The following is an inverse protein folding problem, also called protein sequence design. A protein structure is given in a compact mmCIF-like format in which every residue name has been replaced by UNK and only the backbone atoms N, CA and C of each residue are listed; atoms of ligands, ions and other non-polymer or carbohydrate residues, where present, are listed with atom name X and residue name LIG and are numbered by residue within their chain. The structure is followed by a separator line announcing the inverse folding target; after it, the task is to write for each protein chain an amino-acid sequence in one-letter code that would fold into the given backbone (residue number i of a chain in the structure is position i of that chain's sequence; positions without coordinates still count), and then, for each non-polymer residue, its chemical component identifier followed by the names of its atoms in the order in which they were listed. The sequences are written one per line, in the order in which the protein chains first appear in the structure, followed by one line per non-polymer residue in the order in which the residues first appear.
data_IF_636135187011
#
_entry.id   IF_636135187011
#
_cell.length_a   1.000
_cell.length_b   1.000
_cell.length_c   1.000
_cell.angle_alpha   90.00
_cell.angle_beta   90.00
_cell.angle_gamma   90.00
#
_symmetry.space_group_name_H-M   'P 1'
#
loop_
_entity.id
_entity.type
_entity.pdbx_description
1 polymer ?
#
# COMPACT_ATOMS: atom_id res chain seq x y z
N UNK A 1 26.19 -30.88 -19.97
CA UNK A 1 25.94 -30.40 -18.72
C UNK A 1 24.76 -30.56 -17.43
N UNK A 2 24.99 -30.99 -16.30
CA UNK A 2 23.89 -31.50 -15.74
C UNK A 2 23.20 -30.37 -14.72
N UNK A 3 22.05 -29.78 -15.51
CA UNK A 3 21.25 -28.77 -14.96
C UNK A 3 20.64 -29.21 -13.82
N UNK A 4 21.34 -29.60 -12.60
CA UNK A 4 20.65 -29.11 -11.48
C UNK A 4 19.49 -28.85 -11.26
N UNK A 5 18.20 -28.74 -11.84
CA UNK A 5 16.95 -27.94 -11.62
C UNK A 5 16.46 -28.33 -10.15
N UNK A 6 17.43 -28.21 -8.91
CA UNK A 6 16.80 -27.95 -7.12
C UNK A 6 16.02 -26.91 -7.35
N UNK A 7 14.53 -26.90 -8.20
CA UNK A 7 14.37 -25.78 -7.66
C UNK A 7 13.46 -25.59 -6.09
N UNK A 8 14.70 -25.10 -5.17
CA UNK A 8 14.24 -24.32 -3.97
C UNK A 8 12.95 -23.99 -3.93
N UNK A 9 12.37 -24.49 -2.75
CA UNK A 9 10.85 -24.04 -2.86
C UNK A 9 10.95 -22.53 -1.75
N UNK A 10 9.99 -21.31 -1.78
CA UNK A 10 9.65 -20.04 -1.51
C UNK A 10 9.16 -20.47 -0.44
N UNK A 11 9.44 -19.72 0.36
CA UNK A 11 8.28 -19.65 2.04
C UNK A 11 7.25 -18.99 1.72
N UNK A 12 5.98 -19.86 2.07
CA UNK A 12 4.61 -18.99 1.74
C UNK A 12 3.99 -18.54 3.11
N UNK A 13 3.60 -17.82 3.04
CA UNK A 13 2.60 -17.29 4.37
C UNK A 13 1.05 -16.86 3.48
N UNK A 14 0.23 -17.44 4.55
CA UNK A 14 -1.01 -17.63 4.29
C UNK A 14 -1.70 -16.01 4.21
N UNK A 15 -2.39 -15.43 3.55
CA UNK A 15 -3.74 -14.34 3.47
C UNK A 15 -3.49 -13.92 5.18
N UNK A 16 -4.23 -15.11 5.78
CA UNK A 16 -4.66 -14.55 6.88
C UNK A 16 -3.85 -14.09 7.75
N UNK A 17 -2.42 -15.21 7.92
CA UNK A 17 -1.30 -14.54 8.58
C UNK A 17 -0.37 -13.19 8.43
N UNK A 18 -0.44 -12.92 6.56
CA UNK A 18 -0.50 -11.50 6.34
C UNK A 18 -0.64 -10.62 6.70
N UNK A 19 -2.32 -10.72 7.20
CA UNK A 19 -3.45 -10.11 7.79
C UNK A 19 -2.83 -9.68 9.29
N UNK A 20 -2.55 -10.71 9.91
CA UNK A 20 -1.97 -10.47 11.38
C UNK A 20 -0.99 -10.01 11.36
N UNK A 21 -0.09 -9.60 10.68
CA UNK A 21 1.40 -9.62 10.86
C UNK A 21 1.94 -8.09 10.58
N UNK A 22 0.93 -7.87 9.25
CA UNK A 22 1.04 -6.31 8.75
C UNK A 22 0.25 -5.82 9.49
N UNK A 23 -1.09 -6.56 10.12
CA UNK A 23 -1.94 -5.18 11.08
C UNK A 23 -2.93 -4.33 10.07
N UNK A 24 -3.25 -4.68 8.78
CA UNK A 24 -4.14 -4.17 7.97
C UNK A 24 -5.37 -5.12 7.82
N UNK A 25 -6.59 -4.42 7.12
CA UNK A 25 -7.95 -5.07 6.53
C UNK A 25 -7.19 -5.45 5.45
N UNK A 26 -8.09 -6.51 4.53
CA UNK A 26 -7.88 -7.58 3.59
C UNK A 26 -7.88 -6.55 2.37
N UNK A 27 -8.64 -5.43 2.71
CA UNK A 27 -8.43 -4.41 1.52
C UNK A 27 -7.42 -3.33 0.97
N UNK A 28 -7.09 -3.12 1.95
CA UNK A 28 -5.50 -2.37 1.76
C UNK A 28 -4.93 -3.42 2.01
N UNK A 29 -4.50 -4.67 2.53
CA UNK A 29 -3.68 -5.83 1.84
C UNK A 29 -3.60 -6.00 0.44
N UNK A 30 -4.58 -6.28 -0.22
CA UNK A 30 -5.46 -6.37 -1.51
C UNK A 30 -5.03 -5.58 -2.55
N UNK A 31 -5.36 -4.55 -2.54
CA UNK A 31 -4.60 -3.26 -3.05
C UNK A 31 -3.13 -3.04 -3.27
N UNK A 32 -2.58 -2.80 -2.02
CA UNK A 32 -1.18 -2.77 -1.67
C UNK A 32 -0.08 -4.27 -2.50
N UNK A 33 -0.82 -5.43 -2.71
CA UNK A 33 -0.24 -6.64 -3.16
C UNK A 33 -0.21 -5.93 -4.51
N UNK A 34 -1.40 -6.08 -5.04
CA UNK A 34 -1.86 -5.20 -6.87
C UNK A 34 -0.90 -4.56 -6.89
N UNK A 35 -0.73 -3.54 -6.11
CA UNK A 35 0.45 -1.95 -6.66
C UNK A 35 2.21 -2.43 -6.51
N UNK A 36 2.20 -3.57 -5.62
CA UNK A 36 3.84 -3.84 -5.72
C UNK A 36 4.21 -5.21 -6.30
N UNK A 37 3.19 -5.73 -7.57
CA UNK A 37 3.11 -6.68 -8.21
C UNK A 37 3.45 -8.04 -7.73
N UNK A 38 3.06 -8.44 -6.38
CA UNK A 38 3.41 -9.34 -5.44
C UNK A 38 3.01 -10.28 -5.78
N UNK A 39 3.32 -11.80 -5.53
CA UNK A 39 2.66 -13.26 -6.37
C UNK A 39 1.97 -13.87 -5.13
N UNK A 40 0.23 -13.48 -5.85
CA UNK A 40 -0.62 -14.33 -4.76
C UNK A 40 -0.51 -15.13 -5.19
N UNK A 41 -0.57 -16.55 -4.72
CA UNK A 41 -0.46 -18.14 -4.55
C UNK A 41 -1.85 -18.01 -4.52
N UNK A 42 -2.65 -19.13 -5.03
CA UNK A 42 -3.93 -19.95 -4.59
C UNK A 42 -4.42 -20.71 -4.94
N UNK A 43 -4.62 -21.65 -4.08
CA UNK A 43 -4.51 -23.14 -3.64
C UNK A 43 -6.18 -23.43 -3.62
N UNK A 44 -7.36 -23.58 -5.08
CA UNK A 44 -8.16 -23.95 -5.03
C UNK A 44 -8.49 -25.80 -4.02
N UNK A 45 -9.37 -25.84 -2.94
CA UNK A 45 -10.00 -26.78 -2.82
C UNK A 45 -9.84 -28.52 -3.64
N UNK A 46 -10.63 -27.96 -4.75
CA UNK A 46 -10.67 -28.97 -5.72
C UNK A 46 -9.58 -28.60 -7.07
N UNK A 47 -9.09 -30.03 -7.76
CA UNK A 47 -7.95 -30.25 -8.61
C UNK A 47 -8.53 -29.29 -9.70
N UNK A 48 -7.05 -28.56 -9.95
CA UNK A 48 -7.26 -27.38 -11.14
C UNK A 48 -6.76 -28.29 -12.32
N UNK A 49 -6.82 -27.87 -13.33
CA UNK A 49 -6.75 -27.85 -14.87
C UNK A 49 -6.11 -27.32 -15.33
N UNK A 50 -4.54 -26.77 -15.09
CA UNK A 50 -3.76 -25.92 -15.92
C UNK A 50 -3.15 -26.72 -17.59
N UNK A 51 -3.20 -25.65 -18.00
CA UNK A 51 -2.26 -26.21 -19.55
C UNK A 51 -1.41 -25.17 -20.25
N UNK A 52 -0.48 -25.23 -20.67
CA UNK A 52 -0.30 -24.37 -21.43
C UNK A 52 -0.31 -24.53 -23.04
N UNK A 53 -0.13 -23.25 -23.59
CA UNK A 53 -0.64 -22.33 -25.05
C UNK A 53 0.27 -21.17 -25.33
N UNK A 54 0.45 -21.13 -26.76
CA UNK A 54 0.58 -19.70 -27.46
C UNK A 54 -0.45 -18.85 -27.09
N UNK A 55 0.47 -17.25 -26.70
CA UNK A 55 -0.75 -16.65 -26.50
C UNK A 55 -2.15 -16.28 -26.97
N UNK A 56 -3.06 -15.90 -27.06
CA UNK A 56 -4.36 -15.60 -27.90
C UNK A 56 -4.19 -15.09 -28.97
N UNK A 57 -3.29 -13.83 -28.92
CA UNK A 57 -3.03 -13.33 -30.20
C UNK A 57 -1.54 -13.52 -30.74
N UNK A 58 -1.02 -14.97 -30.65
CA UNK A 58 -0.23 -15.21 -31.37
C UNK A 58 -0.52 -15.02 -32.96
N UNK A 59 0.25 -14.52 -34.12
CA UNK A 59 0.55 -14.65 -35.15
C UNK A 59 0.94 -15.92 -36.01
N UNK A 60 0.39 -16.44 -36.42
CA UNK A 60 0.61 -17.62 -36.68
C UNK A 60 2.02 -18.38 -37.57
N UNK A 61 3.01 -18.92 -36.87
CA UNK A 61 4.38 -19.00 -37.63
C UNK A 61 4.37 -20.48 -38.39
N UNK A 62 5.47 -20.76 -39.23
CA UNK A 62 5.95 -22.20 -39.60
C UNK A 62 5.72 -23.42 -38.83
N UNK A 63 5.34 -23.49 -37.81
CA UNK A 63 5.04 -24.23 -36.49
C UNK A 63 3.78 -24.46 -36.14
N UNK A 64 2.73 -23.86 -36.94
CA UNK A 64 1.30 -23.42 -36.98
C UNK A 64 0.56 -24.49 -38.36
N UNK A 65 1.21 -25.19 -38.69
CA UNK A 65 0.51 -25.99 -40.24
C UNK A 65 -0.48 -27.00 -39.47
N UNK A 66 -0.86 -27.21 -38.18
CA UNK A 66 -1.09 -28.58 -37.28
C UNK A 66 -2.61 -27.64 -36.80
N UNK A 67 -3.41 -27.94 -36.87
CA UNK A 67 -4.94 -27.21 -36.58
C UNK A 67 -5.37 -27.59 -35.25
N UNK A 68 -4.37 -28.57 -34.01
CA UNK A 68 -4.53 -28.29 -32.85
C UNK A 68 -2.92 -27.82 -32.43
N UNK A 69 -3.40 -27.23 -31.47
CA UNK A 69 -2.09 -26.38 -30.70
C UNK A 69 -1.03 -27.75 -30.35
N UNK A 70 -0.57 -27.55 -30.98
CA UNK A 70 0.70 -28.96 -30.77
C UNK A 70 1.62 -28.69 -29.84
N UNK A 71 2.06 -27.58 -29.09
CA UNK A 71 2.80 -27.43 -28.04
C UNK A 71 1.81 -27.60 -26.76
N UNK A 72 0.43 -27.70 -26.80
CA UNK A 72 -0.64 -27.76 -25.73
C UNK A 72 -0.26 -28.91 -24.65
N UNK A 73 0.28 -28.44 -23.24
CA UNK A 73 1.01 -29.37 -22.52
C UNK A 73 -0.17 -29.42 -21.71
N UNK A 74 -0.49 -30.73 -20.56
CA UNK A 74 -1.38 -31.21 -19.71
C UNK A 74 -0.55 -31.46 -18.28
N UNK A 75 -0.69 -30.46 -17.47
CA UNK A 75 0.12 -30.31 -15.95
C UNK A 75 -0.86 -31.40 -15.21
N UNK A 76 -0.44 -32.07 -14.67
CA UNK A 76 -1.14 -33.30 -13.68
C UNK A 76 -0.80 -33.04 -11.87
N UNK A 77 0.32 -32.53 -11.68
CA UNK A 77 0.98 -32.25 -10.63
C UNK A 77 0.27 -30.86 -9.65
N UNK A 78 0.02 -30.19 -10.36
CA UNK A 78 -0.02 -28.70 -9.76
C UNK A 78 -1.09 -28.57 -9.12
N UNK A 79 -0.91 -27.57 -7.92
CA UNK A 79 -2.15 -27.75 -7.20
C UNK A 79 -2.62 -26.68 -6.79
N UNK A 80 -1.87 -25.23 -7.14
CA UNK A 80 -2.03 -24.09 -7.03
C UNK A 80 -1.30 -23.37 -8.59
N UNK A 81 -1.34 -21.83 -8.50
CA UNK A 81 -0.87 -21.01 -9.21
C UNK A 81 -1.04 -19.54 -8.80
N UNK A 82 -0.15 -18.51 -9.65
CA UNK A 82 -0.51 -17.37 -9.25
C UNK A 82 -0.95 -16.66 -10.18
N UNK A 83 -1.88 -15.31 -10.08
CA UNK A 83 -2.47 -14.63 -10.46
C UNK A 83 -1.85 -13.33 -11.22
N UNK A 84 -2.25 -12.95 -12.15
CA UNK A 84 -1.73 -11.67 -12.50
C UNK A 84 -2.04 -10.82 -11.47
N UNK A 85 -0.97 -9.24 -11.08
CA UNK A 85 -1.57 -8.32 -10.77
C UNK A 85 -2.47 -7.66 -10.85
N UNK A 86 -3.43 -7.47 -11.86
CA UNK A 86 -4.44 -7.00 -11.66
C UNK A 86 -5.47 -7.75 -11.82
N UNK A 87 -5.69 -8.89 -11.43
CA UNK A 87 -6.27 -10.22 -10.63
C UNK A 87 -6.37 -10.31 -9.14
N UNK A 88 -5.29 -9.67 -8.91
CA UNK A 88 -5.30 -9.76 -6.98
C UNK A 88 -6.20 -9.95 -6.07
N UNK A 89 -6.51 -8.26 -6.24
CA UNK A 89 -7.63 -7.59 -5.74
C UNK A 89 -8.88 -8.33 -5.98
N UNK A 90 -9.52 -8.92 -7.46
CA UNK A 90 -10.72 -8.97 -7.81
C UNK A 90 -10.70 -10.53 -7.21
N UNK A 91 -9.58 -11.75 -7.01
CA UNK A 91 -9.80 -12.95 -6.48
C UNK A 91 -10.10 -12.63 -4.77
N UNK A 92 -8.75 -11.93 -4.07
CA UNK A 92 -9.16 -11.68 -2.54
C UNK A 92 -10.65 -11.18 -1.92
N UNK A 93 -11.14 -10.49 -2.85
CA UNK A 93 -12.56 -9.90 -2.31
C UNK A 93 -13.85 -10.71 -3.35
N UNK A 94 -13.33 -11.49 -4.23
CA UNK A 94 -14.70 -12.32 -4.57
C UNK A 94 -14.53 -13.98 -4.18
N UNK A 95 -13.42 -14.24 -3.80
CA UNK A 95 -12.72 -15.52 -3.40
C UNK A 95 -12.85 -16.51 -4.25
N UNK A 96 -13.06 -16.33 -5.91
CA UNK A 96 -12.96 -17.13 -6.97
C UNK A 96 -12.57 -16.61 -8.05
N UNK A 97 -11.35 -17.65 -8.59
CA UNK A 97 -10.19 -17.98 -9.66
C UNK A 97 -10.38 -17.83 -10.59
N UNK A 98 -11.81 -18.03 -11.15
CA UNK A 98 -12.54 -17.60 -12.90
C UNK A 98 -12.02 -16.40 -13.02
N UNK A 99 -12.08 -15.30 -12.69
CA UNK A 99 -11.42 -13.99 -12.92
C UNK A 99 -10.06 -13.73 -12.92
N UNK A 100 -9.45 -15.03 -12.42
CA UNK A 100 -7.68 -14.76 -12.73
C UNK A 100 -7.53 -15.15 -14.22
N UNK A 101 -5.95 -14.75 -14.38
CA UNK A 101 -5.28 -14.70 -15.45
C UNK A 101 -3.60 -15.67 -14.88
N UNK A 102 -3.81 -16.54 -14.43
CA UNK A 102 -2.29 -17.62 -14.05
C UNK A 102 -1.33 -17.56 -14.85
N UNK A 103 -0.11 -16.68 -14.40
CA UNK A 103 1.11 -16.28 -14.62
C UNK A 103 2.18 -17.21 -14.34
N UNK A 104 1.47 -18.10 -12.96
CA UNK A 104 3.28 -19.41 -12.93
C UNK A 104 2.02 -20.12 -12.33
N UNK A 105 2.70 -21.13 -11.98
CA UNK A 105 2.47 -22.97 -11.98
C UNK A 105 2.73 -22.94 -10.61
N UNK A 106 1.77 -23.41 -10.08
CA UNK A 106 2.48 -23.72 -8.03
C UNK A 106 2.17 -25.17 -7.68
N UNK A 107 3.21 -25.87 -7.08
CA UNK A 107 3.15 -27.00 -6.47
C UNK A 107 3.36 -26.49 -5.10
N UNK A 108 3.08 -26.66 -3.95
CA UNK A 108 3.44 -26.60 -3.19
C UNK A 108 3.48 -28.11 -1.92
N UNK A 109 4.36 -27.94 -1.38
CA UNK A 109 4.82 -28.86 -0.11
C UNK A 109 4.28 -28.51 1.07
N UNK A 110 2.96 -29.60 1.26
CA UNK A 110 2.43 -28.95 2.61
C UNK A 110 3.35 -29.65 3.86
N UNK A 111 4.20 -30.20 3.81
CA UNK A 111 5.34 -30.12 5.50
C UNK A 111 6.27 -28.99 5.57
N UNK A 112 6.70 -27.98 4.68
CA UNK A 112 7.45 -27.31 4.61
C UNK A 112 6.92 -25.84 4.29
N UNK A 113 5.79 -25.59 4.36
CA UNK A 113 5.40 -24.34 3.82
C UNK A 113 5.76 -23.54 2.82
N UNK A 114 6.36 -24.43 2.01
CA UNK A 114 7.13 -23.76 0.52
C UNK A 114 6.22 -24.26 -0.36
N UNK A 115 5.97 -23.41 -1.73
CA UNK A 115 5.87 -23.18 -2.80
C UNK A 115 7.37 -23.35 -4.09
N UNK A 116 6.75 -24.50 -4.91
CA UNK A 116 7.97 -24.65 -5.72
C UNK A 116 7.22 -24.05 -7.03
N UNK A 117 7.20 -23.05 -7.64
CA UNK A 117 6.91 -21.96 -8.70
C UNK A 117 7.44 -22.03 -10.04
N UNK A 118 6.62 -22.57 -10.99
CA UNK A 118 7.20 -22.58 -12.39
C UNK A 118 6.44 -21.63 -13.63
N UNK A 119 7.25 -21.39 -14.23
CA UNK A 119 6.56 -20.37 -15.67
C UNK A 119 6.71 -21.53 -16.76
N UNK A 120 5.77 -20.87 -17.46
CA UNK A 120 5.32 -22.01 -18.72
C UNK A 120 6.86 -22.61 -19.50
N UNK A 121 7.55 -21.75 -19.54
CA UNK A 121 8.92 -22.15 -19.79
C UNK A 121 9.78 -23.32 -18.85
N UNK A 122 9.26 -22.77 -18.31
CA UNK A 122 10.25 -24.08 -16.79
C UNK A 122 9.22 -25.41 -17.17
N UNK A 123 7.74 -25.68 -16.88
CA UNK A 123 7.16 -26.68 -16.70
C UNK A 123 7.34 -27.01 -18.26
N UNK A 124 7.85 -26.54 -19.24
CA UNK A 124 7.73 -27.30 -20.66
C UNK A 124 9.08 -27.72 -21.03
N UNK A 125 9.83 -27.42 -20.72
CA UNK A 125 11.16 -27.93 -20.31
C UNK A 125 11.19 -29.21 -19.45
N UNK A 126 10.69 -29.08 -18.42
CA UNK A 126 10.91 -30.69 -17.47
C UNK A 126 9.85 -31.36 -17.66
N UNK A 127 8.79 -31.40 -18.58
CA UNK A 127 7.70 -32.18 -19.23
C UNK A 127 8.22 -33.33 -20.21
N UNK A 128 8.98 -31.99 -21.26
CA UNK A 128 9.14 -32.35 -22.83
C UNK A 128 10.92 -33.38 -22.13
N UNK A 129 11.41 -32.75 -21.46
CA UNK A 129 12.82 -33.43 -20.77
C UNK A 129 12.42 -34.70 -20.36
N UNK A 130 11.52 -35.22 -20.04
CA UNK A 130 10.82 -36.36 -19.39
C UNK A 130 10.42 -37.07 -20.30
N UNK A 131 9.92 -36.43 -21.11
CA UNK A 131 9.40 -37.26 -22.46
C UNK A 131 10.39 -37.46 -23.66
N UNK A 132 11.13 -36.93 -23.47
CA UNK A 132 12.54 -37.44 -24.55
C UNK A 132 13.85 -37.93 -23.81
N UNK A 133 13.28 -38.34 -22.40
CA UNK A 133 14.75 -39.59 -22.19
C UNK A 133 14.52 -41.00 -23.23
N UNK A 134 13.44 -40.82 -23.69
CA UNK A 134 12.88 -41.69 -25.15
C UNK A 134 13.17 -40.90 -26.09
N UNK A 135 14.30 -41.52 -26.80
CA UNK A 135 14.62 -41.32 -28.09
C UNK A 135 15.33 -39.92 -28.66
N UNK A 136 16.66 -40.42 -28.91
CA UNK A 136 17.72 -39.67 -29.22
C UNK A 136 17.52 -39.02 -30.67
N UNK A 137 17.33 -37.46 -31.04
CA UNK A 137 17.65 -36.92 -32.56
C UNK A 137 18.05 -35.66 -32.21
N UNK A 138 19.17 -35.26 -32.21
CA UNK A 138 19.96 -33.83 -32.21
C UNK A 138 19.68 -33.18 -33.50
N UNK A 139 18.97 -31.65 -32.60
CA UNK A 139 18.82 -30.28 -33.52
C UNK A 139 17.05 -29.82 -33.37
N UNK A 140 16.14 -30.60 -32.64
CA UNK A 140 15.39 -30.41 -32.66
C UNK A 140 14.51 -30.06 -31.74
N UNK A 141 15.15 -29.87 -30.25
CA UNK A 141 15.27 -29.28 -29.42
C UNK A 141 15.11 -28.02 -28.83
N UNK A 142 16.22 -27.35 -29.24
CA UNK A 142 16.41 -26.35 -28.84
C UNK A 142 15.60 -24.98 -29.63
N UNK A 143 15.14 -25.46 -30.99
CA UNK A 143 13.68 -24.86 -31.66
C UNK A 143 12.60 -25.29 -31.22
N UNK A 144 12.12 -26.19 -30.18
CA UNK A 144 11.26 -26.56 -29.73
C UNK A 144 11.31 -26.10 -28.06
N UNK A 145 12.17 -25.84 -27.57
CA UNK A 145 12.34 -25.00 -26.01
C UNK A 145 12.12 -23.50 -26.43
N UNK A 146 12.65 -23.11 -27.75
CA UNK A 146 12.22 -21.54 -27.83
C UNK A 146 10.83 -21.55 -28.50
N UNK A 147 10.10 -22.14 -28.79
CA UNK A 147 8.70 -22.02 -28.99
C UNK A 147 8.30 -22.01 -27.78
N UNK A 148 8.46 -22.12 -26.53
CA UNK A 148 8.21 -22.57 -25.45
C UNK A 148 8.44 -21.35 -24.13
N UNK A 149 9.44 -20.30 -25.17
CA UNK A 149 9.78 -19.04 -23.89
C UNK A 149 8.47 -17.92 -24.18
N UNK A 150 7.51 -17.87 -25.07
CA UNK A 150 6.24 -17.00 -25.33
C UNK A 150 5.19 -17.35 -25.04
N UNK A 151 5.19 -19.06 -24.34
CA UNK A 151 3.97 -18.99 -24.04
C UNK A 151 3.14 -18.53 -22.89
N UNK A 152 2.17 -19.06 -22.44
CA UNK A 152 1.14 -18.29 -21.12
C UNK A 152 0.73 -19.68 -20.73
N UNK A 153 0.38 -19.95 -19.32
CA UNK A 153 -0.67 -20.56 -18.90
C UNK A 153 -2.72 -20.43 -19.07
N UNK A 154 -3.26 -21.37 -18.83
CA UNK A 154 -4.69 -21.01 -19.25
C UNK A 154 -5.23 -22.19 -18.45
N UNK A 155 -6.39 -21.80 -17.82
CA UNK A 155 -7.35 -23.10 -17.19
C UNK A 155 -8.29 -23.81 -18.21
N UNK A 156 -8.52 -24.85 -18.34
CA UNK A 156 -9.02 -25.54 -19.58
C UNK A 156 -10.55 -25.36 -18.59
N UNK A 157 -11.26 -25.47 -20.08
CA UNK A 157 -12.58 -24.89 -20.16
C UNK A 157 -13.58 -26.05 -18.66
N UNK A 158 -13.48 -27.20 -18.75
CA UNK A 158 -14.30 -28.01 -17.37
C UNK A 158 -13.81 -27.18 -16.02
N UNK A 159 -12.66 -26.91 -15.96
CA UNK A 159 -12.46 -26.37 -14.51
C UNK A 159 -13.06 -25.29 -13.87
N UNK A 160 -13.04 -24.19 -14.50
CA UNK A 160 -13.36 -22.50 -14.07
C UNK A 160 -15.18 -22.96 -13.90
N UNK A 161 -15.75 -23.66 -13.20
CA UNK A 161 -16.90 -24.15 -13.10
C UNK A 161 -17.29 -24.23 -11.54
N UNK A 162 -16.07 -24.56 -10.50
CA UNK A 162 -15.90 -25.06 -9.19
C UNK A 162 -15.32 -23.58 -8.72
N UNK A 163 -15.33 -22.64 -8.25
CA UNK A 163 -15.06 -21.52 -8.00
C UNK A 163 -15.21 -21.26 -6.71
N UNK A 164 -15.10 -21.95 -5.52
CA UNK A 164 -14.78 -21.22 -3.94
C UNK A 164 -13.46 -21.90 -3.86
N UNK A 165 -12.72 -20.43 -3.39
CA UNK A 165 -11.56 -20.83 -2.58
C UNK A 165 -11.90 -20.33 -0.86
N UNK A 166 -11.04 -20.10 -0.29
CA UNK A 166 -10.81 -20.00 1.04
C UNK A 166 -9.69 -18.87 1.26
N UNK A 167 -10.16 -18.18 2.01
CA UNK A 167 -8.43 -17.25 1.90
C UNK A 167 -7.53 -17.95 3.07
N UNK A 168 -7.64 -18.79 3.59
CA UNK A 168 -6.72 -20.45 4.12
C UNK A 168 -5.83 -20.85 3.23
N UNK A 169 -6.26 -20.79 1.58
CA UNK A 169 -5.89 -21.05 0.48
C UNK A 169 -5.41 -19.83 -0.37
N UNK A 170 -4.79 -18.95 -0.24
CA UNK A 170 -4.27 -17.97 -0.41
C UNK A 170 -3.03 -17.72 0.43
N UNK A 171 -1.99 -17.14 -0.56
CA UNK A 171 -1.03 -17.28 0.36
C UNK A 171 -0.24 -16.23 0.00
N UNK A 172 0.63 -15.59 0.01
CA UNK A 172 2.14 -14.71 -0.62
C UNK A 172 3.52 -15.06 -0.03
N UNK A 173 4.30 -14.87 -1.01
CA UNK A 173 5.63 -15.05 -1.19
C UNK A 173 6.24 -14.17 0.54
N UNK A 174 6.49 -15.17 1.26
CA UNK A 174 7.09 -14.22 2.54
C UNK A 174 8.50 -13.37 2.16
N UNK A 175 8.91 -13.28 1.02
CA UNK A 175 10.43 -12.24 0.92
C UNK A 175 9.39 -11.21 0.13
N UNK A 176 7.91 -10.98 -0.45
CA UNK A 176 7.49 -10.28 -1.08
C UNK A 176 6.50 -9.54 0.16
N UNK A 177 6.13 -9.95 1.63
CA UNK A 177 5.67 -9.51 2.45
C UNK A 177 6.20 -8.13 3.04
N UNK A 178 7.52 -8.07 2.95
CA UNK A 178 8.23 -7.01 3.53
C UNK A 178 7.91 -5.44 2.36
N UNK A 179 7.87 -6.44 1.18
CA UNK A 179 7.77 -4.94 0.08
C UNK A 179 6.66 -4.26 0.19
N UNK A 180 5.14 -4.98 0.23
CA UNK A 180 4.02 -4.85 0.52
C UNK A 180 4.12 -3.65 2.10
N UNK A 181 4.38 -3.99 3.09
CA UNK A 181 4.86 -3.52 4.11
C UNK A 181 5.52 -2.41 3.74
N UNK A 182 6.82 -2.20 3.43
CA UNK A 182 7.23 -0.85 2.99
C UNK A 182 6.14 -0.19 1.67
N UNK A 183 5.92 -0.77 1.16
CA UNK A 183 4.62 0.16 0.01
C UNK A 183 3.75 1.35 0.93
N UNK A 184 2.90 0.50 1.97
CA UNK A 184 1.92 0.26 2.58
C UNK A 184 2.36 1.58 3.53
N UNK A 185 3.57 1.36 3.72
CA UNK A 185 4.21 2.41 4.82
C UNK A 185 4.89 4.27 4.60
N UNK A 186 5.04 3.62 2.86
CA UNK A 186 5.33 4.77 2.10
C UNK A 186 4.03 5.77 2.07
N UNK A 187 3.25 5.19 1.40
CA UNK A 187 1.50 5.12 1.44
C UNK A 187 1.32 6.13 1.65
N UNK A 188 1.81 6.14 3.81
CA UNK A 188 1.06 6.55 4.83
C UNK A 188 2.24 8.62 4.87
N UNK A 189 3.26 7.92 4.51
CA UNK A 189 4.11 9.15 4.46
C UNK A 189 3.49 10.62 3.06
N UNK A 190 3.48 12.00 4.05
CA UNK A 190 2.94 12.68 3.61
C UNK A 190 4.38 13.43 2.36
N UNK A 191 3.28 13.91 1.52
CA UNK A 191 4.22 14.51 0.33
C UNK A 191 4.32 15.82 0.00
N UNK A 192 5.39 16.69 0.67
CA UNK A 192 6.01 17.93 0.91
C UNK A 192 6.36 18.65 -0.09
N UNK A 193 6.69 18.24 -1.66
CA UNK A 193 6.86 18.69 -2.51
C UNK A 193 5.24 19.99 -2.64
N UNK A 194 4.66 19.43 -2.60
CA UNK A 194 3.08 20.16 -3.56
C UNK A 194 2.45 21.04 -2.18
N UNK A 195 3.35 21.44 -1.42
CA UNK A 195 2.59 22.20 -0.37
C UNK A 195 2.37 23.65 -0.64
N UNK A 196 2.92 23.68 -1.94
CA UNK A 196 3.08 25.25 -2.25
C UNK A 196 1.88 25.78 -2.70
N UNK A 197 0.24 25.59 -2.79
CA UNK A 197 -0.49 25.96 -3.51
C UNK A 197 -1.55 26.70 -2.40
N UNK A 198 -1.13 26.57 -1.01
CA UNK A 198 -2.24 26.86 0.15
C UNK A 198 -1.75 28.73 -0.01
N UNK A 199 -3.20 29.48 -0.46
CA UNK A 199 -2.99 30.80 -0.10
C UNK A 199 -3.19 30.98 1.59
N UNK A 200 -2.25 30.81 2.49
CA UNK A 200 -1.92 31.24 3.75
C UNK A 200 -1.65 32.35 3.94
N UNK A 201 -1.85 33.62 4.57
CA UNK A 201 -1.43 35.01 5.06
C UNK A 201 0.06 34.88 5.32
N UNK A 202 0.71 36.32 4.58
CA UNK A 202 2.10 36.08 4.59
C UNK A 202 2.49 35.95 6.16
N UNK A 203 1.81 35.93 7.15
CA UNK A 203 2.60 35.83 8.21
C UNK A 203 2.58 34.21 8.85
N UNK A 204 2.10 33.52 8.22
CA UNK A 204 1.93 31.73 8.50
C UNK A 204 3.42 31.62 8.35
N UNK A 205 4.18 30.63 9.41
CA UNK A 205 5.25 30.10 9.26
C UNK A 205 4.76 28.86 8.23
N UNK A 206 5.75 28.22 7.50
CA UNK A 206 5.62 26.64 7.22
C UNK A 206 5.53 25.97 8.05
N UNK A 207 6.16 26.10 9.23
CA UNK A 207 5.30 25.10 10.40
C UNK A 207 3.99 24.78 10.42
N UNK A 208 3.04 25.77 10.35
CA UNK A 208 1.87 25.69 10.25
C UNK A 208 1.47 25.18 9.30
N UNK A 209 2.05 25.19 7.82
CA UNK A 209 1.83 25.35 6.86
C UNK A 209 1.74 23.22 7.21
N UNK A 210 3.13 23.31 7.09
CA UNK A 210 2.93 21.37 7.32
C UNK A 210 1.95 20.71 8.20
N UNK A 211 2.15 21.25 9.48
CA UNK A 211 0.64 20.98 10.28
C UNK A 211 -0.54 20.84 9.40
N UNK A 212 -1.36 21.92 8.50
CA UNK A 212 -2.35 21.65 8.05
C UNK A 212 -2.10 20.99 7.03
N UNK A 213 -0.98 20.47 6.02
CA UNK A 213 -0.98 19.51 4.90
C UNK A 213 -0.95 18.25 5.77
N UNK A 214 -0.25 18.31 6.24
CA UNK A 214 -0.21 16.54 7.17
C UNK A 214 -1.67 16.36 8.02
N UNK A 215 -2.48 17.56 8.65
CA UNK A 215 -3.65 17.19 9.07
C UNK A 215 -4.81 16.54 7.88
N UNK A 216 -4.65 17.34 6.57
CA UNK A 216 -5.74 17.43 5.47
C UNK A 216 -4.64 15.63 5.35
N UNK A 217 -3.73 15.75 4.69
CA UNK A 217 -3.07 14.25 4.28
C UNK A 217 -4.12 12.76 4.95
N UNK A 218 -3.94 12.95 6.08
CA UNK A 218 -4.62 12.20 6.88
C UNK A 218 -5.80 11.97 7.23
N UNK A 219 -6.55 12.86 6.37
CA UNK A 219 -7.83 13.17 6.45
C UNK A 219 -8.09 12.64 4.55
N UNK A 220 -7.38 12.63 3.93
CA UNK A 220 -7.99 11.62 2.63
C UNK A 220 -8.78 10.25 3.04
N UNK A 221 -9.69 10.17 2.15
CA UNK A 221 -10.55 8.39 2.41
C UNK A 221 -9.30 7.27 2.83
N UNK A 222 -8.95 7.12 1.56
CA UNK A 222 -7.55 5.87 1.22
C UNK A 222 -7.16 5.80 2.91
N UNK A 223 -6.43 7.01 3.06
CA UNK A 223 -5.13 7.31 3.85
C UNK A 223 -6.11 6.70 5.13
N UNK A 224 -7.22 7.72 5.72
CA UNK A 224 -8.12 7.32 6.57
C UNK A 224 -8.60 5.78 6.74
N UNK A 225 -8.79 5.21 5.89
CA UNK A 225 -8.97 3.52 5.61
C UNK A 225 -8.41 2.63 6.14
N UNK A 226 -6.94 3.26 5.43
CA UNK A 226 -5.36 2.56 5.91
C UNK A 226 -5.10 2.38 7.51
N UNK A 227 -5.21 4.43 7.97
CA UNK A 227 -5.10 4.39 9.53
C UNK A 227 -5.79 3.38 10.21
N UNK A 228 -7.38 3.83 10.13
CA UNK A 228 -8.49 2.77 10.93
C UNK A 228 -8.48 1.66 10.80
N UNK A 229 -7.13 0.60 9.72
CA UNK A 229 -6.82 -0.39 9.89
C UNK A 229 -5.56 -0.65 10.45
N UNK A 230 -4.95 0.12 11.07
CA UNK A 230 -3.72 0.25 11.62
C UNK A 230 -3.57 0.09 12.77
N UNK A 231 -4.22 1.08 13.84
CA UNK A 231 -3.20 1.68 14.84
C UNK A 231 -4.31 2.14 15.86
N UNK A 232 -4.12 2.60 17.32
CA UNK A 232 -4.50 2.62 18.09
C UNK A 232 -3.90 4.40 18.22
N UNK A 233 -4.61 5.69 18.49
CA UNK A 233 -4.34 6.79 18.78
C UNK A 233 -2.55 7.18 19.14
N UNK A 234 -1.94 5.70 19.97
CA UNK A 234 -0.82 6.28 20.20
C UNK A 234 0.12 6.06 18.94
N UNK A 235 0.35 5.18 18.13
CA UNK A 235 0.85 4.98 16.69
C UNK A 235 0.98 5.95 15.87
N UNK A 236 -0.77 6.70 15.66
CA UNK A 236 -0.63 8.00 15.33
C UNK A 236 0.47 8.90 15.42
N UNK A 237 0.35 9.11 16.59
CA UNK A 237 1.73 9.85 17.18
C UNK A 237 2.78 9.94 17.36
N UNK A 238 3.31 8.76 17.35
CA UNK A 238 4.26 8.21 16.85
C UNK A 238 5.19 8.42 15.69
N UNK A 239 3.98 8.13 14.21
CA UNK A 239 3.97 8.64 13.34
C UNK A 239 4.27 9.83 12.52
N UNK A 240 3.46 10.84 13.44
CA UNK A 240 3.12 12.26 13.16
C UNK A 240 4.76 12.96 13.55
N UNK A 241 5.03 12.31 14.87
CA UNK A 241 6.14 13.30 15.57
C UNK A 241 7.20 12.77 15.00
N UNK A 242 7.62 11.34 14.17
CA UNK A 242 9.05 11.39 13.80
C UNK A 242 8.92 11.96 12.43
N UNK A 243 8.05 12.05 11.71
CA UNK A 243 7.84 12.94 10.24
C UNK A 243 8.64 14.63 10.63
N UNK A 244 7.30 15.05 11.56
CA UNK A 244 8.36 16.73 11.71
C UNK A 244 9.35 16.32 12.48
N UNK A 245 9.45 15.21 13.41
CA UNK A 245 11.09 15.48 14.19
C UNK A 245 11.94 15.08 12.62
N UNK A 246 12.28 14.94 11.87
CA UNK A 246 13.03 14.74 10.86
C UNK A 246 12.81 16.34 9.57
N UNK A 247 11.83 16.34 9.32
CA UNK A 247 11.82 17.46 8.64
C UNK A 247 12.20 19.14 9.30
N UNK A 248 11.82 18.86 10.35
CA UNK A 248 12.42 20.17 11.41
C UNK A 248 13.39 20.02 11.85
N UNK A 249 14.46 19.02 12.04
CA UNK A 249 16.02 19.26 12.62
C UNK A 249 16.55 19.79 12.69
N UNK A 250 17.28 20.36 13.30
CA UNK A 250 17.99 21.91 12.88
C UNK A 250 17.70 22.99 12.69
N UNK A 251 16.43 23.37 12.20
CA UNK A 251 15.78 24.15 12.20
C UNK A 251 16.07 25.68 13.15
N UNK A 252 16.25 26.38 13.20
CA UNK A 252 16.64 27.58 14.44
C UNK A 252 15.04 28.10 14.57
N UNK A 253 14.46 28.10 15.51
CA UNK A 253 13.69 28.73 15.97
C UNK A 253 12.67 27.73 16.71
N UNK A 254 12.71 25.99 15.63
CA UNK A 254 11.60 25.15 16.46
C UNK A 254 12.50 24.32 17.42
N UNK A 255 11.55 24.03 18.73
CA UNK A 255 11.47 23.59 19.88
C UNK A 255 11.46 22.19 19.28
N UNK A 256 11.75 21.06 20.31
CA UNK A 256 11.40 19.78 20.99
C UNK A 256 9.97 19.80 21.27
N UNK A 257 9.40 21.03 21.89
CA UNK A 257 8.35 21.23 22.31
C UNK A 257 7.18 21.49 21.51
N UNK A 258 7.83 22.47 20.64
CA UNK A 258 7.01 22.45 19.18
C UNK A 258 6.70 21.29 18.33
N UNK A 259 7.09 20.43 18.31
CA UNK A 259 7.36 19.29 17.76
C UNK A 259 6.38 18.02 18.02
N UNK A 260 6.82 18.31 19.73
CA UNK A 260 5.95 17.46 20.26
C UNK A 260 4.47 17.79 20.18
N UNK A 261 3.75 19.07 19.99
CA UNK A 261 2.51 19.33 19.82
C UNK A 261 1.58 19.26 18.51
N UNK A 262 2.52 19.33 17.59
CA UNK A 262 2.40 19.02 15.98
C UNK A 262 0.78 17.68 15.98
N UNK A 263 1.45 16.91 16.63
CA UNK A 263 0.36 15.38 16.62
C UNK A 263 -0.58 15.60 17.26
N UNK A 264 -0.86 16.48 18.38
CA UNK A 264 -1.61 16.78 19.25
C UNK A 264 -3.07 17.68 18.46
N UNK A 265 -2.21 18.63 17.47
CA UNK A 265 -2.93 19.73 16.77
C UNK A 265 -3.05 19.03 15.78
N UNK A 266 -2.39 17.87 14.62
CA UNK A 266 -3.23 16.92 13.60
C UNK A 266 -4.21 16.41 14.06
N UNK A 267 -4.04 15.46 15.47
CA UNK A 267 -5.37 14.79 15.94
C UNK A 267 -6.53 14.85 16.47
N UNK A 268 -6.48 16.46 16.59
CA UNK A 268 -7.77 17.03 17.35
C UNK A 268 -8.74 16.92 16.45
N UNK A 269 -9.54 15.87 15.46
CA UNK A 269 -10.51 16.42 14.62
C UNK A 269 -12.08 16.56 14.94
N UNK A 270 -12.15 16.41 16.46
CA UNK A 270 -13.20 16.78 16.73
C UNK A 270 -13.72 17.93 18.02
N UNK A 271 -12.72 18.83 17.89
CA UNK A 271 -12.92 20.06 19.01
C UNK A 271 -13.40 21.16 18.32
N UNK A 272 -14.87 21.13 18.40
CA UNK A 272 -15.51 22.51 17.66
C UNK A 272 -15.55 23.05 18.68
N UNK A 273 -14.42 24.44 17.84
CA UNK A 273 -14.52 25.93 19.04
C UNK A 273 -15.67 26.81 18.52
N UNK A 274 -16.66 27.71 19.23
CA UNK A 274 -17.06 28.75 19.07
C UNK A 274 -16.04 29.89 18.25
N UNK A 275 -15.45 30.04 17.56
CA UNK A 275 -14.69 30.82 17.03
C UNK A 275 -15.43 32.70 17.12
N UNK A 276 -16.67 32.67 16.71
CA UNK A 276 -17.24 34.16 17.09
C UNK A 276 -17.38 34.41 18.30
N UNK A 277 -16.91 33.91 19.17
CA UNK A 277 -17.08 33.98 20.93
C UNK A 277 -15.85 34.84 20.91
N UNK A 278 -14.56 34.06 20.18
CA UNK A 278 -13.36 34.62 20.41
C UNK A 278 -12.74 35.52 19.36
N UNK A 279 -13.59 36.44 18.55
CA UNK A 279 -13.24 37.52 18.11
C UNK A 279 -12.76 37.27 16.24
N UNK A 280 -12.97 35.65 16.55
CA UNK A 280 -12.15 35.44 14.67
C UNK A 280 -13.31 35.87 14.02
N UNK A 281 -12.81 36.79 12.82
CA UNK A 281 -13.91 37.07 11.91
C UNK A 281 -13.84 36.15 10.41
N UNK A 282 -14.98 36.32 9.90
CA UNK A 282 -15.24 35.55 8.80
C UNK A 282 -14.23 35.93 7.96
N UNK A 283 -13.59 36.88 7.94
CA UNK A 283 -12.24 36.88 7.02
C UNK A 283 -10.93 36.08 7.58
N UNK A 284 -10.80 36.19 8.48
CA UNK A 284 -9.97 35.08 9.64
C UNK A 284 -9.83 34.06 9.22
N UNK A 285 -11.65 33.69 8.92
CA UNK A 285 -11.99 31.77 8.74
C UNK A 285 -11.58 31.43 7.37
N UNK A 286 -11.85 32.76 5.89
CA UNK A 286 -11.74 32.66 4.79
C UNK A 286 -10.29 32.36 4.08
N UNK A 287 -9.47 33.20 5.13
CA UNK A 287 -7.90 33.23 4.59
C UNK A 287 -7.15 31.68 5.20
N UNK A 288 -7.92 30.73 5.44
CA UNK A 288 -7.23 29.38 6.28
C UNK A 288 -7.99 28.75 4.83
N UNK A 289 -7.30 27.47 4.85
CA UNK A 289 -7.51 26.85 3.99
C UNK A 289 -9.03 26.27 4.31
N UNK A 290 -9.96 25.78 3.13
CA UNK A 290 -11.19 25.34 3.39
C UNK A 290 -11.38 23.82 4.03
N UNK A 291 -11.76 23.84 5.11
CA UNK A 291 -11.90 22.83 6.09
C UNK A 291 -10.82 22.40 7.06
N UNK A 292 -10.02 23.62 7.71
CA UNK A 292 -8.88 23.98 8.39
C UNK A 292 -9.80 23.48 9.76
N UNK A 293 -9.06 23.08 10.74
CA UNK A 293 -9.53 22.80 12.20
C UNK A 293 -9.52 24.13 12.63
N UNK A 294 -10.98 24.10 13.56
CA UNK A 294 -11.04 25.04 14.77
C UNK A 294 -10.02 25.69 15.09
N UNK A 295 -8.79 25.00 15.90
CA UNK A 295 -8.05 24.72 16.24
C UNK A 295 -6.66 25.40 15.54
N UNK A 296 -6.42 25.21 14.23
CA UNK A 296 -5.46 25.69 13.06
C UNK A 296 -6.40 26.89 13.21
N UNK A 297 -7.37 27.23 13.07
CA UNK A 297 -7.43 28.72 12.62
C UNK A 297 -7.00 30.01 13.61
N UNK A 298 -7.34 29.24 15.29
CA UNK A 298 -6.99 29.84 16.11
C UNK A 298 -5.48 29.81 16.14
N UNK A 299 -4.63 29.18 15.82
CA UNK A 299 -3.34 28.70 15.89
C UNK A 299 -2.91 29.91 14.71
N UNK A 300 -3.42 29.97 13.70
CA UNK A 300 -2.92 31.00 12.90
C UNK A 300 -2.79 32.56 13.59
N UNK A 301 -4.77 32.31 13.88
CA UNK A 301 -4.76 34.31 14.22
C UNK A 301 -4.26 34.42 15.55
N UNK A 302 -3.92 34.08 16.40
CA UNK A 302 -3.08 34.14 17.55
C UNK A 302 -1.59 34.62 16.93
N UNK A 303 -1.08 33.93 16.07
CA UNK A 303 0.28 34.10 15.67
C UNK A 303 0.43 35.68 14.79
N UNK A 304 -0.57 35.61 13.77
CA UNK A 304 -0.51 37.56 13.68
C UNK A 304 -0.83 38.00 14.55
N UNK A 305 -2.07 38.10 15.51
CA UNK A 305 -1.97 39.05 15.96
C UNK A 305 -0.98 39.61 17.15
N UNK A 306 -0.16 38.85 17.46
CA UNK A 306 1.16 38.51 18.25
C UNK A 306 2.18 39.20 17.40
N UNK A 307 2.13 38.81 16.41
CA UNK A 307 3.56 39.35 14.87
C UNK A 307 2.94 41.10 14.97
N UNK A 308 1.55 41.60 14.52
CA UNK A 308 0.72 43.38 14.90
C UNK A 308 0.95 43.54 16.25
N UNK A 309 1.65 43.14 17.16
CA UNK A 309 1.76 43.33 18.40
C UNK A 309 0.31 43.52 19.02
N UNK A 310 -0.53 42.97 19.01
CA UNK A 310 -2.31 43.44 19.48
C UNK A 310 -1.91 43.18 21.02
N UNK A 311 -1.82 44.14 21.62
CA UNK A 311 -2.52 43.64 22.99
C UNK A 311 -3.67 43.23 23.21
N UNK A 312 -4.00 42.69 24.11
CA UNK A 312 -5.30 42.45 24.74
C UNK A 312 -6.35 42.12 23.97
N UNK A 313 -6.18 41.36 22.95
CA UNK A 313 -7.34 41.44 22.05
C UNK A 313 -8.65 40.09 22.69
N UNK A 314 -9.97 40.95 22.05
CA UNK A 314 -11.24 39.99 22.14
C UNK A 314 -11.31 39.12 22.54
N UNK A 315 -10.86 38.43 23.66
CA UNK A 315 -11.49 37.05 24.17
C UNK A 315 -9.98 36.35 24.56
N UNK A 316 -9.04 37.03 24.44
CA UNK A 316 -7.64 36.15 24.81
C UNK A 316 -7.43 35.41 25.79
N UNK A 317 -8.15 35.69 27.07
CA UNK A 317 -8.46 34.95 28.19
C UNK A 317 -8.95 33.25 28.08
N UNK A 318 -10.49 33.63 26.81
CA UNK A 318 -11.22 32.58 26.39
C UNK A 318 -10.27 31.40 25.87
N UNK A 319 -9.84 32.38 24.65
CA UNK A 319 -8.91 31.54 24.01
C UNK A 319 -8.25 30.50 24.30
N UNK A 320 -7.61 31.04 25.49
CA UNK A 320 -6.54 29.98 26.22
C UNK A 320 -7.38 29.08 27.05
N UNK A 321 -8.39 29.18 27.50
CA UNK A 321 -9.59 28.33 28.34
C UNK A 321 -9.63 27.02 26.97
N UNK A 322 -10.50 27.45 25.87
CA UNK A 322 -10.66 26.75 24.94
C UNK A 322 -9.34 25.66 24.37
N UNK A 323 -8.64 26.40 24.13
CA UNK A 323 -7.24 25.60 23.60
C UNK A 323 -6.98 24.78 25.01
N UNK A 324 -7.37 24.61 26.29
CA UNK A 324 -6.89 23.65 27.28
C UNK A 324 -7.80 22.37 27.29
N UNK A 325 -9.34 23.02 26.76
CA UNK A 325 -10.10 22.09 26.78
C UNK A 325 -9.79 21.09 25.50
N UNK A 326 -9.44 21.47 24.31
CA UNK A 326 -8.84 21.01 23.28
C UNK A 326 -7.37 19.55 23.92
N UNK A 327 -7.11 20.02 25.13
CA UNK A 327 -5.88 19.46 25.32
C UNK A 327 -4.47 19.64 24.92
N UNK A 328 -4.53 21.11 24.88
CA UNK A 328 -3.20 21.79 24.49
C UNK A 328 -2.96 22.94 25.66
N UNK A 329 -1.95 22.63 26.19
CA UNK A 329 -1.46 23.33 27.32
C UNK A 329 -1.18 25.20 26.77
N UNK A 330 -1.46 25.69 27.83
CA UNK A 330 -1.19 27.32 27.11
C UNK A 330 0.31 27.48 26.96
N UNK A 331 0.88 26.63 27.98
CA UNK A 331 2.71 27.07 27.78
C UNK A 331 3.06 26.46 26.86
N UNK A 332 2.58 25.24 26.63
CA UNK A 332 3.33 24.78 25.15
C UNK A 332 2.65 25.77 23.85
N UNK A 333 1.30 26.13 24.21
CA UNK A 333 0.87 26.66 22.89
C UNK A 333 1.70 28.19 22.96
N UNK A 334 2.36 28.88 23.43
CA UNK A 334 3.05 29.86 23.46
C UNK A 334 4.35 29.54 23.17
N UNK A 335 4.56 28.39 23.85
CA UNK A 335 6.38 28.19 23.27
C UNK A 335 5.99 27.88 21.50
N UNK A 336 5.30 26.82 21.02
CA UNK A 336 4.94 26.80 19.69
C UNK A 336 4.45 27.79 19.06
N UNK A 337 3.59 28.64 19.36
CA UNK A 337 2.89 29.77 18.43
C UNK A 337 4.70 31.30 18.38
N UNK A 338 5.26 30.70 19.40
CA UNK A 338 6.89 32.13 19.58
C UNK A 338 7.86 31.16 18.58
N UNK A 339 7.59 29.56 18.71
CA UNK A 339 8.82 29.14 17.62
C UNK A 339 8.45 29.36 15.96
N UNK A 340 6.51 29.23 15.84
CA UNK A 340 6.63 29.57 14.86
C UNK A 340 6.46 30.93 14.49
N UNK A 341 6.51 32.36 15.33
CA UNK A 341 7.38 33.12 14.99
C UNK A 341 8.55 33.32 14.46
N UNK A 342 9.14 32.50 15.46
CA UNK A 342 11.12 32.98 15.52
C UNK A 342 11.91 32.37 14.22
N UNK A 343 10.97 31.59 14.04
CA UNK A 343 12.09 30.47 12.61
C UNK A 343 12.03 30.90 11.16
N UNK A 344 12.02 32.86 11.45
CA UNK A 344 12.14 33.28 10.22
C UNK A 344 13.92 32.93 9.77
#
# INVERSE_FOLDING_TARGET
MDLNFTQHGEKIISVKEAIKHLGFKLDVLASAASETYSSLIVIPPNKIFLAIRYPKDYQRGIFDRQKKDSLSLNLEKINGFITSPEDIEKTLHSLNWSTSKPIKAVRTDPKSNSAIISTPYSMAHEEKFHQKKIQHGDSSLLDLIRSYKNQEFYFKKGALKNTKITLNNCFFIESEIQKIKSHIYASLEPNFEDISDYQINEWSNSLIIDINAIYHHLQKDSIKEIISSKTTNSDKKKIITAWFGERWAGRKGVTKASLDQAHKIVGNENVKINLNTLGVTGEDIKRNQAGAPDILILIDVAAERRNKKIQDYLGSDKFHDELIKAGVEPGDLRQAIYSIIKGK
#
